data_IF_501363752086
#
_entry.id   IF_501363752086
#
_cell.length_a   1.000
_cell.length_b   1.000
_cell.length_c   1.000
_cell.angle_alpha   90.00
_cell.angle_beta   90.00
_cell.angle_gamma   90.00
#
_symmetry.space_group_name_H-M   'P 1'
#
loop_
_entity.id
_entity.type
_entity.pdbx_description
1 polymer ?
#
# COMPACT_ATOMS: atom_id res chain seq x y z
N UNK A 1 -5.89 -35.95 26.55
CA UNK A 1 -7.23 -35.08 26.22
C UNK A 1 -6.63 -33.89 24.89
N UNK A 2 -7.11 -34.20 23.82
CA UNK A 2 -6.79 -33.05 23.05
C UNK A 2 -7.01 -31.87 23.11
N UNK A 3 -5.81 -31.05 23.77
CA UNK A 3 -6.08 -29.36 23.91
C UNK A 3 -7.05 -28.83 23.43
N UNK A 4 -8.21 -28.02 23.31
CA UNK A 4 -9.45 -26.73 22.70
C UNK A 4 -8.61 -25.58 23.02
N UNK A 5 -8.47 -24.80 21.71
CA UNK A 5 -7.97 -23.76 21.57
C UNK A 5 -9.03 -22.84 21.41
N UNK A 6 -9.94 -21.72 22.38
CA UNK A 6 -10.75 -21.30 21.61
C UNK A 6 -10.73 -20.08 20.49
N UNK A 7 -11.25 -19.73 19.12
CA UNK A 7 -11.14 -19.49 18.18
C UNK A 7 -10.78 -17.47 18.32
N UNK A 8 -11.62 -17.29 19.70
CA UNK A 8 -11.25 -15.64 19.89
C UNK A 8 -9.81 -16.14 20.47
N UNK A 9 -9.32 -16.76 20.77
CA UNK A 9 -7.57 -16.65 20.95
C UNK A 9 -6.89 -16.70 19.95
N UNK A 10 -7.38 -17.55 18.91
CA UNK A 10 -6.84 -18.46 17.60
C UNK A 10 -6.77 -16.77 16.54
N UNK A 11 -8.21 -15.91 16.52
CA UNK A 11 -8.04 -14.87 16.08
C UNK A 11 -7.39 -13.35 16.05
N UNK A 12 -6.43 -13.37 17.08
CA UNK A 12 -6.02 -13.09 17.77
C UNK A 12 -4.53 -13.03 17.00
N UNK A 13 -4.00 -14.73 16.89
CA UNK A 13 -3.03 -14.87 16.46
C UNK A 13 -2.99 -14.89 14.74
N UNK A 14 -4.17 -15.10 14.09
CA UNK A 14 -3.99 -15.41 12.53
C UNK A 14 -4.39 -13.60 12.09
N UNK A 15 -4.60 -12.83 13.04
CA UNK A 15 -4.85 -11.52 12.51
C UNK A 15 -6.59 -11.68 11.43
N UNK A 16 -7.61 -12.62 12.30
CA UNK A 16 -8.67 -12.94 11.37
C UNK A 16 -9.92 -12.63 12.46
N UNK A 17 -11.03 -13.12 12.47
CA UNK A 17 -12.24 -12.70 13.60
C UNK A 17 -12.67 -13.91 13.75
N UNK A 18 -13.18 -14.20 14.96
CA UNK A 18 -13.95 -15.81 14.98
C UNK A 18 -14.84 -16.29 14.67
N UNK A 19 -15.64 -15.33 14.18
CA UNK A 19 -16.63 -15.68 13.05
C UNK A 19 -16.44 -16.19 11.77
N UNK A 20 -15.19 -15.49 11.24
CA UNK A 20 -14.53 -16.14 9.99
C UNK A 20 -14.35 -17.40 9.76
N UNK A 21 -13.21 -18.24 11.38
CA UNK A 21 -12.53 -18.94 11.74
C UNK A 21 -13.59 -20.14 11.83
N UNK A 22 -14.98 -19.85 12.60
CA UNK A 22 -16.25 -20.54 12.37
C UNK A 22 -16.87 -20.82 11.03
N UNK A 23 -16.93 -19.80 10.63
CA UNK A 23 -17.45 -19.78 9.17
C UNK A 23 -17.03 -21.13 8.04
N UNK A 24 -15.60 -21.05 7.97
CA UNK A 24 -15.05 -21.15 7.49
C UNK A 24 -14.32 -22.84 8.18
N UNK A 25 -14.09 -23.39 9.26
CA UNK A 25 -13.72 -24.65 9.85
C UNK A 25 -15.21 -24.81 10.78
N UNK A 26 -16.21 -24.36 10.37
CA UNK A 26 -17.65 -25.16 10.84
C UNK A 26 -17.36 -26.63 11.58
N UNK A 27 -17.31 -27.67 10.61
CA UNK A 27 -17.15 -29.28 10.70
C UNK A 27 -15.85 -29.46 12.05
N UNK A 28 -15.34 -28.31 11.72
CA UNK A 28 -14.37 -28.80 12.63
C UNK A 28 -13.80 -27.84 14.11
N UNK A 29 -14.73 -27.08 14.07
CA UNK A 29 -15.43 -26.20 15.70
C UNK A 29 -16.21 -27.27 16.77
N UNK A 30 -15.84 -26.93 17.99
CA UNK A 30 -16.04 -27.41 19.19
C UNK A 30 -16.64 -26.46 20.28
N UNK A 31 -17.56 -27.16 21.07
CA UNK A 31 -17.50 -26.17 22.58
C UNK A 31 -16.53 -26.34 23.70
N UNK A 32 -16.02 -26.14 24.02
CA UNK A 32 -15.57 -26.15 25.40
C UNK A 32 -16.84 -26.70 26.69
N UNK A 33 -15.87 -26.75 28.20
CA UNK A 33 -16.53 -26.80 29.20
C UNK A 33 -17.22 -25.75 29.41
N UNK A 34 -17.41 -24.22 29.04
CA UNK A 34 -17.69 -23.30 29.16
C UNK A 34 -18.60 -22.90 27.91
N UNK A 35 -19.00 -23.64 26.87
CA UNK A 35 -19.72 -23.07 25.52
C UNK A 35 -18.86 -22.19 24.40
N UNK A 36 -17.67 -22.16 25.47
CA UNK A 36 -16.88 -21.37 23.81
C UNK A 36 -16.65 -22.08 22.63
N UNK A 37 -16.61 -21.68 21.48
CA UNK A 37 -16.08 -22.23 20.09
C UNK A 37 -14.94 -22.31 20.12
N UNK A 38 -14.30 -23.81 19.81
CA UNK A 38 -12.68 -24.39 20.27
C UNK A 38 -12.86 -24.95 18.32
N UNK A 39 -11.12 -25.31 18.16
CA UNK A 39 -10.45 -26.16 17.75
C UNK A 39 -9.83 -27.02 18.38
N UNK A 40 -9.34 -27.82 17.84
CA UNK A 40 -8.37 -28.45 18.50
C UNK A 40 -6.93 -28.27 17.92
N UNK A 41 -5.98 -28.14 18.77
CA UNK A 41 -4.64 -27.84 19.04
C UNK A 41 -3.55 -28.40 17.55
N UNK A 42 -4.08 -28.78 17.00
CA UNK A 42 -3.40 -29.21 15.67
C UNK A 42 -3.50 -28.54 14.86
N UNK A 43 -5.07 -27.88 14.76
CA UNK A 43 -5.42 -27.03 13.56
C UNK A 43 -5.53 -25.27 13.87
N UNK A 44 -5.09 -25.45 15.22
CA UNK A 44 -4.85 -24.18 15.87
C UNK A 44 -2.88 -23.86 15.21
N UNK A 45 -2.23 -24.88 15.81
CA UNK A 45 -0.67 -24.83 15.19
C UNK A 45 -0.91 -25.07 13.64
N UNK A 46 -1.40 -25.53 12.91
CA UNK A 46 -1.52 -25.31 11.01
C UNK A 46 -2.21 -23.89 10.58
N UNK A 47 -3.27 -23.29 11.33
CA UNK A 47 -3.55 -22.06 11.46
C UNK A 47 -2.43 -20.90 11.47
N UNK A 48 -1.98 -20.95 12.52
CA UNK A 48 -0.88 -20.08 12.97
C UNK A 48 0.53 -20.53 12.05
N UNK A 49 0.41 -21.61 11.48
CA UNK A 49 1.86 -21.41 10.83
C UNK A 49 1.54 -21.24 9.55
N UNK A 50 0.47 -21.10 9.04
CA UNK A 50 -0.37 -20.96 7.50
C UNK A 50 -0.11 -19.14 7.87
N UNK A 51 -0.40 -19.01 8.23
CA UNK A 51 -0.59 -16.99 8.56
C UNK A 51 1.04 -16.65 8.31
N UNK A 52 1.96 -16.77 9.25
CA UNK A 52 3.36 -17.16 9.87
C UNK A 52 3.79 -16.89 8.08
N UNK A 53 3.78 -18.19 7.61
CA UNK A 53 4.65 -18.35 5.98
C UNK A 53 3.90 -17.40 5.32
N UNK A 54 2.63 -16.86 5.16
CA UNK A 54 2.34 -15.78 3.99
C UNK A 54 2.61 -14.62 4.74
N UNK A 55 2.64 -13.83 6.09
CA UNK A 55 3.45 -12.91 6.70
C UNK A 55 5.07 -12.52 6.17
N UNK A 56 5.52 -14.14 6.20
CA UNK A 56 7.01 -14.14 5.73
C UNK A 56 7.30 -14.03 3.90
N UNK A 57 6.16 -14.39 3.02
CA UNK A 57 6.09 -14.47 1.75
C UNK A 57 5.84 -13.02 1.48
N UNK A 58 5.11 -12.02 2.11
CA UNK A 58 4.93 -10.68 1.66
C UNK A 58 5.96 -9.82 2.32
N UNK A 59 6.21 -10.44 3.45
CA UNK A 59 7.93 -9.67 3.63
C UNK A 59 8.98 -10.00 2.18
N UNK A 60 9.12 -10.95 2.02
CA UNK A 60 10.30 -11.47 0.97
C UNK A 60 9.65 -10.98 -0.79
N UNK A 61 8.43 -11.04 -0.20
CA UNK A 61 8.30 -9.95 -1.88
C UNK A 61 8.19 -8.65 -1.87
N UNK A 62 7.84 -7.85 -0.79
CA UNK A 62 8.83 -6.42 -0.64
C UNK A 62 9.90 -6.00 -0.54
N UNK A 63 10.87 -7.03 -0.03
CA UNK A 63 11.74 -6.77 -0.33
C UNK A 63 12.54 -7.01 -1.65
N UNK A 64 12.31 -8.13 -2.17
CA UNK A 64 12.42 -8.00 -3.62
C UNK A 64 11.99 -7.08 -4.84
N UNK A 65 10.84 -6.61 -4.49
CA UNK A 65 9.86 -5.35 -5.05
C UNK A 65 10.68 -3.89 -4.90
N UNK A 66 11.43 -3.77 -3.79
CA UNK A 66 12.28 -2.84 -3.14
C UNK A 66 14.00 -3.22 -4.26
N UNK A 67 14.02 -4.53 -4.11
CA UNK A 67 15.15 -4.31 -5.00
C UNK A 67 15.21 -4.28 -5.83
N UNK A 68 14.61 -4.56 -6.80
CA UNK A 68 13.88 -4.80 -8.37
C UNK A 68 13.95 -3.23 -8.95
N UNK A 69 13.70 -2.40 -7.91
CA UNK A 69 13.21 -0.68 -8.09
C UNK A 69 14.38 -0.36 -7.84
N UNK A 70 15.62 -0.74 -6.91
CA UNK A 70 17.14 -0.11 -6.76
C UNK A 70 17.76 -0.36 -8.04
N UNK A 71 17.32 -1.74 -8.32
CA UNK A 71 18.35 -1.94 -9.41
C UNK A 71 18.24 -0.99 -10.89
N UNK A 72 16.70 -0.89 -10.89
CA UNK A 72 15.94 0.21 -12.26
C UNK A 72 16.56 1.64 -12.09
N UNK A 73 16.38 1.96 -10.79
CA UNK A 73 17.31 3.67 -10.74
C UNK A 73 18.71 3.12 -10.49
N UNK A 74 19.08 2.39 -10.21
CA UNK A 74 20.86 2.40 -10.13
C UNK A 74 21.07 2.45 -11.62
N UNK A 75 20.15 1.51 -13.11
CA UNK A 75 20.71 1.52 -14.19
C UNK A 75 20.47 2.66 -15.00
N UNK A 76 19.59 3.40 -14.53
CA UNK A 76 18.96 4.66 -15.27
C UNK A 76 20.21 5.90 -14.34
N UNK A 77 21.28 5.78 -14.67
CA UNK A 77 22.01 6.73 -14.45
C UNK A 77 21.73 8.33 -14.34
N UNK A 78 21.49 8.11 -12.52
CA UNK A 78 21.16 9.66 -12.26
C UNK A 78 21.77 10.67 -12.65
N UNK A 79 23.33 10.67 -12.67
CA UNK A 79 24.33 11.61 -13.00
C UNK A 79 24.23 12.00 -14.87
N UNK A 80 23.97 10.96 -15.58
CA UNK A 80 23.45 11.26 -17.44
C UNK A 80 22.31 11.98 -17.04
N UNK A 81 21.11 11.82 -16.41
CA UNK A 81 19.56 12.42 -16.56
C UNK A 81 19.88 14.13 -16.16
N UNK A 82 21.18 13.85 -14.83
CA UNK A 82 20.96 15.20 -14.19
C UNK A 82 21.41 16.13 -15.40
N UNK A 83 22.78 15.80 -15.35
CA UNK A 83 23.40 16.15 -16.54
C UNK A 83 23.10 16.65 -18.22
N UNK A 84 22.18 15.88 -18.41
CA UNK A 84 20.95 16.44 -19.91
C UNK A 84 20.63 17.50 -19.04
N UNK A 85 19.58 17.32 -18.12
CA UNK A 85 18.55 18.37 -17.99
C UNK A 85 19.49 19.86 -17.29
N UNK A 86 20.62 19.63 -17.10
CA UNK A 86 21.29 20.74 -16.74
C UNK A 86 22.08 21.44 -17.77
N UNK A 87 22.40 20.50 -19.33
CA UNK A 87 22.68 20.86 -20.81
C UNK A 87 21.39 21.68 -21.57
N UNK A 88 20.34 21.18 -21.14
CA UNK A 88 19.70 21.27 -21.30
C UNK A 88 19.00 22.63 -21.32
N UNK A 89 18.65 23.07 -19.65
CA UNK A 89 18.66 24.40 -18.60
C UNK A 89 19.80 25.53 -19.30
N UNK A 90 21.27 24.89 -19.46
CA UNK A 90 21.95 25.57 -20.30
C UNK A 90 21.90 26.50 -21.64
N UNK A 91 21.07 25.38 -22.11
CA UNK A 91 20.47 25.99 -23.73
C UNK A 91 19.39 26.93 -23.59
N UNK A 92 18.57 26.66 -22.58
CA UNK A 92 17.28 27.51 -23.05
C UNK A 92 17.74 28.68 -22.11
N UNK A 93 18.11 29.06 -21.24
CA UNK A 93 19.29 30.11 -20.67
C UNK A 93 19.80 31.22 -21.72
N UNK A 94 20.83 30.76 -22.39
CA UNK A 94 21.46 31.08 -23.66
C UNK A 94 20.70 31.94 -24.87
N UNK A 95 19.40 31.27 -25.13
CA UNK A 95 17.89 31.65 -25.62
C UNK A 95 17.30 32.74 -24.89
N UNK A 96 17.78 32.99 -23.73
CA UNK A 96 17.10 34.01 -22.80
C UNK A 96 15.36 33.54 -22.75
N UNK A 97 14.91 32.19 -22.74
CA UNK A 97 13.47 32.00 -22.82
C UNK A 97 13.45 31.48 -20.85
N UNK A 98 14.60 31.34 -20.21
CA UNK A 98 14.09 31.08 -18.53
C UNK A 98 15.41 32.01 -17.89
N UNK A 99 15.47 32.88 -16.80
CA UNK A 99 16.26 33.37 -15.89
C UNK A 99 16.92 32.86 -15.12
N UNK A 100 18.35 33.47 -15.43
CA UNK A 100 19.44 32.70 -14.33
C UNK A 100 18.92 32.25 -13.08
N UNK A 101 18.55 33.11 -12.65
CA UNK A 101 18.20 33.08 -10.70
C UNK A 101 16.79 31.88 -10.51
N UNK A 102 16.27 31.46 -11.56
CA UNK A 102 15.36 30.63 -11.13
C UNK A 102 16.07 29.03 -11.02
N UNK A 103 16.10 28.53 -9.90
CA UNK A 103 16.83 27.22 -9.02
C UNK A 103 15.81 26.30 -9.60
N UNK A 104 16.97 25.02 -10.15
CA UNK A 104 16.77 24.14 -10.45
C UNK A 104 15.82 22.90 -9.53
N UNK A 105 16.10 23.50 -8.15
CA UNK A 105 14.83 23.08 -7.49
C UNK A 105 13.45 23.60 -7.02
N UNK A 106 13.75 24.59 -7.90
CA UNK A 106 12.17 25.52 -7.96
C UNK A 106 11.60 24.72 -8.62
N UNK A 107 11.98 24.22 -9.95
CA UNK A 107 11.20 24.21 -11.29
C UNK A 107 10.96 22.65 -11.01
N UNK A 108 11.96 21.78 -10.49
CA UNK A 108 11.79 20.21 -10.06
C UNK A 108 10.63 20.33 -9.12
N UNK A 109 9.95 20.80 -8.03
CA UNK A 109 9.15 21.32 -7.07
C UNK A 109 7.86 21.58 -7.96
N UNK A 110 7.66 22.24 -8.73
CA UNK A 110 6.74 23.03 -9.59
C UNK A 110 6.32 21.52 -10.28
N UNK A 111 7.46 20.44 -11.20
CA UNK A 111 6.85 20.01 -11.85
C UNK A 111 6.25 18.17 -11.11
N UNK A 112 6.17 18.20 -10.02
CA UNK A 112 5.97 17.21 -9.44
C UNK A 112 4.92 17.56 -8.43
N UNK A 113 4.13 18.62 -8.63
CA UNK A 113 3.58 19.35 -7.74
C UNK A 113 2.55 19.20 -9.22
N UNK A 114 3.23 19.48 -10.18
CA UNK A 114 1.81 19.70 -11.35
C UNK A 114 1.35 18.14 -11.56
N UNK A 115 2.53 16.82 -11.87
CA UNK A 115 2.23 15.63 -11.97
C UNK A 115 1.49 15.15 -11.05
N UNK A 116 1.76 15.64 -9.75
CA UNK A 116 0.87 14.71 -8.68
C UNK A 116 -0.36 15.55 -8.37
N UNK A 117 -1.00 16.71 -8.83
CA UNK A 117 -2.19 17.22 -9.18
C UNK A 117 -2.80 16.86 -9.98
N UNK A 118 -2.26 16.18 -11.27
CA UNK A 118 -3.00 15.83 -12.68
C UNK A 118 -2.87 14.05 -12.34
N UNK A 119 -2.35 13.58 -11.71
CA UNK A 119 -2.58 12.02 -11.16
C UNK A 119 -3.84 11.87 -10.28
N UNK A 120 -3.65 13.16 -9.63
CA UNK A 120 -5.00 13.29 -8.39
C UNK A 120 -6.22 13.53 -9.24
N UNK A 121 -6.49 14.58 -10.15
CA UNK A 121 -7.22 14.80 -10.76
C UNK A 121 -8.00 13.83 -11.59
N UNK A 122 -6.84 13.11 -12.21
CA UNK A 122 -7.24 11.96 -13.31
C UNK A 122 -7.84 10.76 -12.67
N UNK A 123 -7.13 10.25 -11.46
CA UNK A 123 -7.71 9.24 -10.45
C UNK A 123 -9.52 9.97 -9.72
N UNK A 124 -9.61 11.22 -9.21
CA UNK A 124 -10.77 11.66 -9.20
C UNK A 124 -11.67 11.54 -10.39
N UNK A 125 -11.40 12.06 -11.51
CA UNK A 125 -12.39 11.89 -12.49
C UNK A 125 -12.76 10.58 -13.47
N UNK A 126 -11.63 9.43 -13.12
CA UNK A 126 -12.24 8.46 -13.03
C UNK A 126 -13.25 7.08 -12.23
N UNK A 127 -13.07 8.09 -10.81
CA UNK A 127 -14.00 7.82 -9.88
C UNK A 127 -15.25 8.21 -9.63
N UNK A 128 -15.19 9.49 -9.99
CA UNK A 128 -16.67 10.44 -10.74
C UNK A 128 -17.60 9.42 -12.03
N UNK A 129 -16.35 9.06 -13.40
CA UNK A 129 -17.15 8.42 -14.06
C UNK A 129 -17.68 6.76 -13.95
N UNK A 130 -16.73 6.29 -12.69
CA UNK A 130 -17.69 4.93 -12.62
C UNK A 130 -18.35 4.80 -11.44
N UNK A 131 -19.18 6.49 -11.05
CA UNK A 131 -20.06 6.33 -10.09
C UNK A 131 -19.96 6.01 -8.71
N UNK A 132 -18.45 5.91 -8.31
CA UNK A 132 -17.88 5.85 -6.62
C UNK A 132 -17.89 6.85 -5.87
N UNK A 133 -17.98 8.20 -6.73
CA UNK A 133 -17.75 8.88 -5.58
C UNK A 133 -19.03 9.18 -4.76
N UNK A 134 -18.73 8.74 -3.18
CA UNK A 134 -19.55 9.17 -2.07
C UNK A 134 -19.35 10.45 -2.29
N UNK A 135 -20.48 11.28 -1.94
CA UNK A 135 -21.28 12.50 -2.01
C UNK A 135 -21.18 13.13 -0.70
N UNK A 136 -19.31 13.68 -0.56
CA UNK A 136 -19.52 14.72 0.24
C UNK A 136 -20.28 16.48 -0.32
N UNK A 137 -21.41 16.16 1.27
CA UNK A 137 -21.99 17.09 0.83
C UNK A 137 -21.16 18.97 1.41
N UNK A 138 -21.04 19.60 0.42
CA UNK A 138 -20.67 20.61 0.29
C UNK A 138 -21.52 21.72 1.08
N UNK A 139 -21.69 21.91 2.57
CA UNK A 139 -22.54 23.02 3.23
C UNK A 139 -21.74 24.08 2.92
N UNK A 140 -22.15 24.98 2.01
CA UNK A 140 -22.11 26.11 1.64
C UNK A 140 -22.80 27.67 2.47
N UNK A 141 -21.60 27.80 3.70
CA UNK A 141 -21.81 28.62 4.77
C UNK A 141 -22.66 30.05 3.78
N UNK A 142 -23.93 30.66 3.83
CA UNK A 142 -23.92 31.64 3.30
C UNK A 142 -23.92 32.93 4.40
N UNK A 143 -22.60 33.56 4.26
CA UNK A 143 -22.83 34.62 4.35
C UNK A 143 -23.99 35.54 3.95
#
# INVERSE_FOLDING_TARGET
>A
MNELIPLSVLALDTGTTAAELERRHADRTLPDHLGRVCVDAELARELIAAERARVEGHAQYRRQARQTQREKVAATHPRRRVKAITEHQAQLREKGLIDADMSAFAVMGSGDTQASLDGYASRRMDAWLRGESTGGRYTIGKD
#
